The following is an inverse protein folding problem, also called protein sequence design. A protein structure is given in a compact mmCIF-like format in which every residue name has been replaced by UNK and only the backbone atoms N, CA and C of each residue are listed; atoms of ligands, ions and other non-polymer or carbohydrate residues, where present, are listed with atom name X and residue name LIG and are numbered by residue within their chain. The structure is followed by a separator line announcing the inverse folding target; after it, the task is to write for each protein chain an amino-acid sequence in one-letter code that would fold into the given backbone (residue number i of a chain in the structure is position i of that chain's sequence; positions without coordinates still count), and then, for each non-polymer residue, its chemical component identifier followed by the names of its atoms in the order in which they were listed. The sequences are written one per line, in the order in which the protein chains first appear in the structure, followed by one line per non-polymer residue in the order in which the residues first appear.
data_IF_265178751032
#
_entry.id   IF_265178751032
#
_cell.length_a   1.000
_cell.length_b   1.000
_cell.length_c   1.000
_cell.angle_alpha   90.00
_cell.angle_beta   90.00
_cell.angle_gamma   90.00
#
_symmetry.space_group_name_H-M   'P 1'
#
loop_
_entity.id
_entity.type
_entity.pdbx_description
1 polymer ?
#
# COMPACT_ATOMS: atom_id res chain seq x y z
N UNK A 1 74.78 -0.11 -10.77
CA UNK A 1 74.50 -0.98 -11.03
C UNK A 1 72.95 -1.29 -10.02
N UNK A 2 71.55 -1.51 -10.58
CA UNK A 2 70.57 -1.47 -9.61
C UNK A 2 70.32 -0.87 -8.27
N UNK A 3 69.27 -0.10 -8.11
CA UNK A 3 67.78 0.27 -9.27
C UNK A 3 67.01 1.46 -8.13
N UNK A 4 66.50 2.17 -8.13
CA UNK A 4 65.01 3.02 -7.83
C UNK A 4 64.13 2.26 -7.23
N UNK A 5 63.65 2.14 -6.18
CA UNK A 5 62.45 2.46 -5.82
C UNK A 5 61.72 2.97 -4.35
N UNK A 6 61.23 3.64 -4.43
CA UNK A 6 60.16 4.69 -3.45
C UNK A 6 59.82 4.36 -2.54
N UNK A 7 60.38 5.26 -1.38
CA UNK A 7 59.32 5.74 -0.25
C UNK A 7 58.87 4.80 0.86
N UNK A 8 59.26 5.16 2.36
CA UNK A 8 58.62 4.80 3.45
C UNK A 8 59.01 5.82 3.94
N UNK A 9 58.08 6.84 4.87
CA UNK A 9 57.74 7.76 5.70
C UNK A 9 59.08 8.23 6.46
N UNK A 10 58.87 9.39 6.33
CA UNK A 10 59.31 10.17 7.60
C UNK A 10 58.37 11.83 7.69
N UNK A 11 58.05 11.89 8.45
CA UNK A 11 57.70 13.49 8.47
C UNK A 11 57.26 14.53 7.76
N UNK A 12 56.07 14.81 8.28
CA UNK A 12 55.50 15.60 7.91
C UNK A 12 54.71 16.39 9.59
N UNK A 13 54.59 17.54 9.44
CA UNK A 13 54.26 18.31 11.04
C UNK A 13 53.83 19.45 10.35
N UNK A 14 52.52 19.97 11.02
CA UNK A 14 52.34 21.32 11.35
C UNK A 14 51.49 21.56 10.17
N UNK A 15 50.18 22.13 10.54
CA UNK A 15 49.38 23.14 10.59
C UNK A 15 48.34 23.49 9.00
N UNK A 16 46.92 23.25 9.08
CA UNK A 16 46.51 23.39 7.95
C UNK A 16 45.27 23.25 8.15
N UNK A 17 44.28 23.99 8.71
CA UNK A 17 42.73 23.66 9.12
C UNK A 17 42.16 23.73 7.87
N UNK A 18 41.60 22.51 7.17
CA UNK A 18 39.95 22.13 6.72
C UNK A 18 39.52 21.21 7.60
N UNK A 19 38.65 21.32 8.26
CA UNK A 19 37.81 20.28 8.68
C UNK A 19 36.84 20.69 7.44
N UNK A 20 36.98 19.28 6.80
CA UNK A 20 36.20 18.71 5.60
C UNK A 20 34.74 18.40 6.44
N UNK A 21 33.64 19.47 6.65
CA UNK A 21 32.51 18.85 7.03
C UNK A 21 32.17 17.63 6.27
N UNK A 22 32.81 16.68 6.85
CA UNK A 22 31.80 15.37 6.76
C UNK A 22 30.09 15.98 7.36
N UNK A 23 29.53 16.21 6.89
CA UNK A 23 27.87 16.02 7.04
C UNK A 23 27.83 14.86 6.77
N UNK A 24 28.41 14.04 7.87
CA UNK A 24 27.17 12.87 7.96
C UNK A 24 26.18 13.29 8.25
N UNK A 25 24.69 13.48 6.92
CA UNK A 25 23.16 14.02 7.72
C UNK A 25 23.54 12.61 8.34
N UNK A 26 23.06 12.90 9.62
CA UNK A 26 22.51 12.12 10.43
C UNK A 26 21.30 11.84 9.91
N UNK A 27 20.69 10.80 9.25
CA UNK A 27 19.23 10.57 9.07
C UNK A 27 18.58 9.99 10.14
N UNK A 28 18.42 11.31 10.91
CA UNK A 28 17.39 11.18 12.31
C UNK A 28 16.27 10.32 11.67
N UNK A 29 15.60 9.57 12.09
CA UNK A 29 14.56 9.05 11.90
C UNK A 29 13.43 9.74 12.12
N UNK A 30 13.12 10.52 10.78
CA UNK A 30 11.96 10.56 10.86
C UNK A 30 10.40 10.06 11.68
N UNK A 31 9.82 11.02 12.36
CA UNK A 31 8.76 10.01 13.36
C UNK A 31 7.78 9.63 11.64
N UNK A 32 7.82 8.63 11.36
CA UNK A 32 7.06 8.06 10.22
C UNK A 32 5.21 9.00 10.48
N UNK A 33 5.10 9.23 9.17
CA UNK A 33 3.90 9.52 9.31
C UNK A 33 2.70 8.63 9.11
N UNK A 34 2.07 8.51 9.84
CA UNK A 34 1.01 7.47 10.10
C UNK A 34 -0.49 7.99 9.30
N UNK A 35 -1.28 7.18 8.71
CA UNK A 35 -2.74 7.03 8.17
C UNK A 35 -3.27 8.18 9.05
N UNK A 36 -4.12 8.91 8.91
CA UNK A 36 -5.34 9.57 9.77
C UNK A 36 -6.58 9.32 9.32
N UNK A 37 -7.45 8.55 8.35
CA UNK A 37 -7.98 8.88 7.53
C UNK A 37 -8.20 7.60 6.27
N UNK A 38 -9.13 7.03 5.59
CA UNK A 38 -9.20 6.00 4.58
C UNK A 38 -10.92 6.50 4.17
N UNK A 39 -10.82 6.27 3.20
CA UNK A 39 -12.00 6.56 2.58
C UNK A 39 -12.03 5.76 1.09
N UNK A 40 -13.49 4.39 1.66
CA UNK A 40 -13.35 3.58 -0.03
C UNK A 40 -14.45 3.68 -1.12
N UNK A 41 -14.26 4.03 -1.91
CA UNK A 41 -15.05 4.35 -3.46
C UNK A 41 -15.12 2.64 -4.55
N UNK A 42 -16.64 2.73 -5.18
CA UNK A 42 -17.39 3.39 -4.58
C UNK A 42 -18.28 2.96 -2.90
N UNK A 43 -19.15 4.13 -2.65
CA UNK A 43 -19.70 3.61 -1.56
C UNK A 43 -20.40 2.57 -0.86
N UNK A 44 -21.25 2.19 -2.28
CA UNK A 44 -22.65 1.22 -2.74
C UNK A 44 -22.41 0.36 -3.87
N UNK A 45 -21.14 -0.31 -4.17
CA UNK A 45 -20.67 -1.08 -5.06
C UNK A 45 -21.83 -2.00 -5.19
N UNK A 46 -22.10 -2.38 -6.72
CA UNK A 46 -23.04 -3.56 -6.93
C UNK A 46 -22.09 -4.15 -7.67
N UNK A 47 -22.06 -5.28 -7.94
CA UNK A 47 -21.50 -6.11 -9.19
C UNK A 47 -22.11 -7.76 -9.43
N UNK A 48 -22.45 -8.18 -10.54
CA UNK A 48 -23.34 -9.49 -10.69
C UNK A 48 -22.47 -10.34 -10.69
N UNK A 49 -23.16 -12.13 -10.30
CA UNK A 49 -22.44 -13.10 -10.41
C UNK A 49 -21.32 -12.94 -11.31
N UNK A 50 -20.14 -13.15 -11.03
CA UNK A 50 -19.21 -13.58 -11.97
C UNK A 50 -18.76 -12.86 -12.53
N UNK A 51 -19.02 -11.10 -12.11
CA UNK A 51 -18.24 -9.98 -12.69
C UNK A 51 -17.37 -9.26 -11.44
N UNK A 52 -16.93 -8.23 -11.99
CA UNK A 52 -15.51 -7.79 -10.78
C UNK A 52 -16.10 -6.38 -10.53
N UNK A 53 -15.93 -5.96 -9.59
CA UNK A 53 -16.32 -4.93 -9.41
C UNK A 53 -14.66 -3.97 -8.51
N UNK A 54 -14.08 -3.28 -9.06
CA UNK A 54 -12.51 -2.67 -8.30
C UNK A 54 -13.37 -1.85 -7.15
N UNK A 55 -12.67 -2.15 -6.31
CA UNK A 55 -12.42 -0.98 -4.74
C UNK A 55 -11.52 -0.13 -4.79
N UNK A 56 -11.74 1.39 -4.79
CA UNK A 56 -10.21 1.73 -4.34
C UNK A 56 -10.43 2.67 -3.16
N UNK A 57 -9.16 3.02 -2.47
CA UNK A 57 -8.93 3.43 -1.12
C UNK A 57 -8.27 4.59 -0.85
N UNK A 58 -8.55 5.96 -0.90
CA UNK A 58 -8.34 6.93 -0.86
C UNK A 58 -7.37 6.90 0.61
N UNK A 59 -6.32 7.56 0.91
CA UNK A 59 -5.41 7.40 2.31
C UNK A 59 -5.12 9.09 2.34
N UNK A 60 -5.66 9.83 3.67
CA UNK A 60 -4.71 10.76 4.18
C UNK A 60 -4.16 10.79 5.35
N UNK A 61 -2.60 11.40 5.89
CA UNK A 61 -2.84 12.76 4.66
C UNK A 61 -1.96 11.50 3.67
N UNK A 62 -2.06 12.38 2.04
CA UNK A 62 -1.55 11.97 1.03
C UNK A 62 0.58 11.65 1.04
N UNK A 63 0.73 11.99 1.94
CA UNK A 63 2.58 11.97 2.08
C UNK A 63 2.54 10.54 3.76
N UNK A 64 1.65 9.82 4.08
CA UNK A 64 1.77 8.93 5.07
C UNK A 64 2.59 7.68 4.11
N UNK A 65 3.43 7.34 5.04
CA UNK A 65 4.91 6.69 4.97
C UNK A 65 4.44 5.26 4.47
N UNK A 66 3.50 4.50 4.64
CA UNK A 66 3.08 3.33 4.61
C UNK A 66 1.12 3.88 4.32
N UNK A 67 1.08 3.45 3.48
CA UNK A 67 -0.56 3.20 2.37
C UNK A 67 -0.53 2.31 2.05
N UNK A 68 -0.48 0.71 2.26
CA UNK A 68 -0.69 -0.04 2.23
C UNK A 68 -2.31 -0.80 3.29
N UNK A 69 -3.20 -1.26 2.56
CA UNK A 69 -4.47 -1.82 3.32
C UNK A 69 -4.80 -3.41 2.64
N UNK A 70 -5.05 -3.73 3.92
CA UNK A 70 -5.86 -5.51 3.51
C UNK A 70 -6.77 -5.22 3.58
N UNK A 71 -7.54 -6.47 2.91
CA UNK A 71 -8.75 -6.59 2.18
C UNK A 71 -9.40 -7.72 3.07
N UNK A 72 -11.17 -7.52 3.45
CA UNK A 72 -11.31 -8.75 4.37
C UNK A 72 -12.81 -8.82 3.58
N UNK A 73 -13.55 -9.93 3.68
CA UNK A 73 -15.00 -10.34 3.10
C UNK A 73 -15.72 -10.73 4.44
N UNK A 74 -17.13 -10.42 4.35
CA UNK A 74 -17.61 -10.68 5.77
C UNK A 74 -18.15 -11.91 5.33
N UNK A 75 -18.40 -12.43 3.58
CA UNK A 75 -19.12 -13.44 3.46
C UNK A 75 -18.49 -13.99 1.95
N UNK A 76 -17.26 -14.52 1.90
CA UNK A 76 -16.48 -15.04 0.58
C UNK A 76 -17.61 -15.90 -0.26
N UNK A 77 -18.35 -17.18 0.33
CA UNK A 77 -19.70 -17.44 -0.81
C UNK A 77 -20.37 -16.35 -1.42
N UNK A 78 -20.51 -15.13 -1.27
CA UNK A 78 -21.72 -14.42 -1.48
C UNK A 78 -20.54 -12.92 -2.65
N UNK A 79 -19.45 -12.96 -1.71
CA UNK A 79 -17.91 -11.62 -2.76
C UNK A 79 -17.14 -11.98 -1.54
N UNK A 80 -15.98 -12.07 -3.07
CA UNK A 80 -14.36 -12.29 -2.50
C UNK A 80 -13.79 -11.54 -3.00
N UNK A 81 -12.91 -10.48 -2.18
CA UNK A 81 -11.93 -9.48 -2.32
C UNK A 81 -10.68 -9.99 -2.65
N UNK A 82 -9.77 -9.67 -3.74
CA UNK A 82 -8.55 -9.59 -3.81
C UNK A 82 -7.41 -9.00 -3.16
N UNK A 83 -5.88 -8.74 -2.69
CA UNK A 83 -4.94 -7.85 -2.35
C UNK A 83 -5.45 -6.73 -3.00
N UNK A 84 -5.57 -6.30 -4.71
CA UNK A 84 -5.72 -5.24 -5.17
C UNK A 84 -7.06 -4.12 -4.53
N UNK A 85 -8.02 -5.23 -4.39
CA UNK A 85 -9.36 -4.24 -3.95
C UNK A 85 -10.42 -4.65 -4.14
N UNK A 86 -10.26 -5.94 -5.75
CA UNK A 86 -10.84 -6.39 -7.04
C UNK A 86 -12.23 -7.23 -6.02
N UNK A 87 -13.18 -7.01 -6.35
CA UNK A 87 -14.20 -7.47 -5.61
C UNK A 87 -15.27 -8.29 -6.55
N UNK A 88 -15.12 -9.89 -6.25
CA UNK A 88 -15.68 -10.65 -7.15
C UNK A 88 -17.11 -10.87 -6.58
N UNK A 89 -18.17 -10.91 -7.36
CA UNK A 89 -19.31 -12.07 -7.17
C UNK A 89 -19.65 -13.31 -7.33
N UNK A 90 -20.02 -14.15 -6.19
CA UNK A 90 -20.21 -15.20 -6.08
C UNK A 90 -21.32 -15.60 -6.62
N UNK A 91 -21.98 -14.75 -5.62
CA UNK A 91 -23.61 -15.76 -5.45
C UNK A 91 -24.69 -14.53 -4.85
N UNK A 92 -25.83 -14.21 -5.71
CA UNK A 92 -26.49 -13.33 -5.11
C UNK A 92 -26.80 -13.24 -3.87
N UNK A 93 -26.81 -11.80 -3.39
CA UNK A 93 -26.68 -11.87 -1.91
C UNK A 93 -25.95 -10.49 -1.30
N UNK A 94 -25.31 -9.98 0.06
CA UNK A 94 -24.60 -8.88 0.75
C UNK A 94 -24.06 -9.15 1.47
N UNK A 95 -22.54 -8.70 0.78
CA UNK A 95 -21.31 -9.27 1.65
C UNK A 95 -20.85 -7.57 1.97
N UNK A 96 -19.92 -7.49 3.18
CA UNK A 96 -19.36 -6.32 3.79
C UNK A 96 -17.92 -6.54 3.64
N UNK A 97 -17.47 -5.68 2.75
CA UNK A 97 -15.34 -5.34 2.43
C UNK A 97 -15.45 -4.60 3.68
N UNK A 98 -14.70 -5.10 4.40
CA UNK A 98 -13.61 -4.41 4.64
C UNK A 98 -11.74 -3.93 4.59
N UNK A 99 -11.44 -2.63 4.48
CA UNK A 99 -10.07 -2.16 4.09
C UNK A 99 -9.24 -2.11 5.71
N UNK A 100 -8.46 -2.94 5.50
CA UNK A 100 -7.80 -2.10 6.98
C UNK A 100 -6.36 -1.68 6.70
N UNK A 101 -5.78 -0.47 7.30
CA UNK A 101 -4.52 -0.05 7.49
C UNK A 101 -3.36 -0.98 8.29
N UNK A 102 -1.74 -1.07 7.33
CA UNK A 102 -1.46 -1.93 8.02
C UNK A 102 0.17 -1.30 8.73
N UNK A 103 0.16 0.42 8.65
CA UNK A 103 0.72 1.39 9.11
C UNK A 103 0.89 1.39 10.67
N UNK A 104 -0.23 0.77 11.47
CA UNK A 104 -0.30 0.50 12.66
C UNK A 104 -1.18 1.63 13.58
N UNK A 105 -1.66 2.27 12.73
CA UNK A 105 -2.83 3.28 12.66
C UNK A 105 -4.19 2.79 13.16
N UNK A 106 -4.78 1.49 12.67
CA UNK A 106 -5.63 0.62 13.07
C UNK A 106 -6.69 1.09 12.42
N UNK A 107 -6.83 2.34 11.63
CA UNK A 107 -8.19 2.05 11.12
C UNK A 107 -8.08 1.59 9.97
N UNK A 108 -9.80 1.38 9.73
CA UNK A 108 -10.92 0.77 9.14
C UNK A 108 -11.95 1.14 8.39
N UNK A 109 -12.21 0.63 7.33
CA UNK A 109 -13.51 1.72 6.49
C UNK A 109 -13.86 0.19 5.86
N UNK A 110 -15.53 0.31 6.45
CA UNK A 110 -16.08 -0.95 5.98
C UNK A 110 -17.25 -0.15 4.12
N UNK A 111 -17.71 -1.10 3.37
CA UNK A 111 -18.66 -0.90 2.45
C UNK A 111 -19.64 -2.44 2.12
N UNK A 112 -20.66 -1.70 2.70
CA UNK A 112 -21.81 -3.40 1.64
C UNK A 112 -21.88 -3.26 0.18
N UNK A 113 -21.29 -4.66 -0.64
CA UNK A 113 -21.64 -4.85 -1.60
C UNK A 113 -22.60 -5.70 -1.61
N UNK A 114 -23.66 -5.14 -2.99
CA UNK A 114 -24.40 -6.03 -3.70
C UNK A 114 -24.53 -6.84 -4.26
N UNK A 115 -24.57 -8.09 -4.50
CA UNK A 115 -24.68 -8.47 -5.33
C UNK A 115 -25.53 -9.24 -6.02
N UNK A 116 -25.58 -9.03 -7.25
CA UNK A 116 -27.03 -9.23 -8.23
C UNK A 116 -26.44 -10.27 -8.94
N UNK A 117 -27.99 -10.92 -9.31
CA UNK A 117 -28.04 -11.66 -11.26
C UNK A 117 -27.92 -11.21 -11.96
N UNK A 118 -26.93 -11.94 -13.03
CA UNK A 118 -27.08 -11.26 -14.57
C UNK A 118 -28.27 -11.24 -15.27
N UNK A 119 -28.93 -10.41 -15.36
CA UNK A 119 -30.03 -10.60 -16.18
C UNK A 119 -30.07 -10.86 -17.69
N UNK A 120 -28.48 -10.74 -18.28
CA UNK A 120 -28.29 -11.19 -19.19
C UNK A 120 -28.28 -12.63 -19.46
N UNK A 121 -28.25 -13.24 -18.79
CA UNK A 121 -28.33 -15.22 -18.37
C UNK A 121 -29.72 -15.43 -18.72
N UNK A 122 -30.88 -14.86 -18.53
CA UNK A 122 -32.35 -15.33 -18.88
C UNK A 122 -32.96 -15.55 -20.27
N UNK A 123 -32.15 -14.81 -21.38
CA UNK A 123 -32.58 -15.26 -22.32
C UNK A 123 -31.77 -15.93 -23.22
N UNK A 124 -33.01 -17.23 -23.61
CA UNK A 124 -32.61 -18.40 -25.07
C UNK A 124 -32.77 -19.25 -24.39
N UNK A 125 -33.07 -20.06 -24.24
CA UNK A 125 -33.54 -21.72 -24.59
C UNK A 125 -34.83 -21.44 -25.23
N UNK A 126 -35.81 -21.85 -26.19
CA UNK A 126 -36.87 -21.76 -26.30
C UNK A 126 -37.35 -23.86 -26.39
#
# INVERSE_FOLDING_TARGET
MKTKKTMKNLLFAFLGLLFIASCKKKDTPVPAKKVISIAVTPSSPQVAVRLTQQLTVAIEPSDAEKKEVTWSSSDPSKAVVDAAGLVTGIEKGTAVITAATTDGSNIKETVTVHVMVNAAAIALTP
#
